data_IF_524931944262
#
_entry.id   IF_524931944262
#
_cell.length_a   1.000
_cell.length_b   1.000
_cell.length_c   1.000
_cell.angle_alpha   90.00
_cell.angle_beta   90.00
_cell.angle_gamma   90.00
#
_symmetry.space_group_name_H-M   'P 1'
#
loop_
_entity.id
_entity.type
_entity.pdbx_description
1 polymer ?
#
# COMPACT_ATOMS: atom_id res chain seq x y z
N UNK A 1 2.11 7.66 18.76
CA UNK A 1 0.93 6.82 18.00
C UNK A 1 0.15 8.06 16.68
N UNK A 2 0.19 6.34 15.64
CA UNK A 2 -0.33 7.35 14.69
C UNK A 2 -1.64 7.08 14.03
N UNK A 3 -2.70 6.32 15.34
CA UNK A 3 -3.78 5.61 15.14
C UNK A 3 -4.53 6.85 14.88
N UNK A 4 -5.28 7.48 13.45
CA UNK A 4 -5.90 8.67 13.00
C UNK A 4 -7.88 7.73 13.29
N UNK A 5 -8.61 9.05 13.22
CA UNK A 5 -10.15 8.72 13.51
C UNK A 5 -10.49 8.99 12.26
N UNK A 6 -11.66 8.68 11.98
CA UNK A 6 -12.82 8.50 10.64
C UNK A 6 -12.96 9.99 10.62
N UNK A 7 -12.35 10.39 8.91
CA UNK A 7 -12.63 11.66 8.71
C UNK A 7 -11.61 12.97 9.19
N UNK A 8 -10.20 12.40 9.65
CA UNK A 8 -9.25 13.05 9.76
C UNK A 8 -8.83 13.15 8.13
N UNK A 9 -8.01 14.23 8.29
CA UNK A 9 -7.66 14.90 6.55
C UNK A 9 -6.20 14.87 6.76
N UNK A 10 -5.52 14.52 5.92
CA UNK A 10 -3.66 14.60 5.71
C UNK A 10 -3.62 14.68 3.95
N UNK A 11 -2.32 15.38 3.57
CA UNK A 11 -2.15 15.29 2.63
C UNK A 11 -0.65 14.51 2.36
N UNK A 12 -1.12 13.63 1.02
CA UNK A 12 -0.37 12.46 0.48
C UNK A 12 0.57 12.75 -0.95
N UNK A 13 1.50 12.37 -0.95
CA UNK A 13 2.65 12.20 -2.09
C UNK A 13 2.23 11.12 -2.98
N UNK A 14 2.07 10.63 -4.24
CA UNK A 14 1.73 9.88 -4.71
C UNK A 14 2.01 9.85 -6.25
N UNK A 15 2.43 8.83 -6.69
CA UNK A 15 2.91 8.45 -7.99
C UNK A 15 2.02 9.20 -9.15
N UNK A 16 1.90 9.75 -10.09
CA UNK A 16 0.81 10.45 -10.91
C UNK A 16 1.25 10.32 -12.39
N UNK A 17 1.91 9.75 -13.07
CA UNK A 17 2.74 10.07 -13.80
C UNK A 17 3.22 8.61 -14.46
N UNK A 18 3.04 7.87 -15.17
CA UNK A 18 3.79 6.52 -15.44
C UNK A 18 4.83 6.41 -16.52
N UNK A 19 4.95 7.54 -16.93
CA UNK A 19 6.60 8.22 -17.87
C UNK A 19 7.56 8.24 -17.02
N UNK A 20 7.16 8.74 -15.96
CA UNK A 20 8.09 9.52 -15.00
C UNK A 20 7.96 9.26 -13.23
N UNK A 21 7.94 7.81 -12.71
CA UNK A 21 7.72 7.57 -11.37
C UNK A 21 8.54 8.68 -10.45
N UNK A 22 9.18 9.64 -10.77
CA UNK A 22 9.58 10.73 -9.81
C UNK A 22 8.49 11.39 -9.92
N UNK A 23 7.45 11.97 -10.87
CA UNK A 23 6.69 13.22 -10.78
C UNK A 23 5.61 12.25 -9.31
N UNK A 24 5.03 13.11 -8.56
CA UNK A 24 4.27 13.29 -7.73
C UNK A 24 3.46 14.39 -7.41
N UNK A 25 2.33 13.95 -7.31
CA UNK A 25 1.56 15.04 -6.77
C UNK A 25 1.18 14.90 -5.21
N UNK A 26 0.69 16.30 -4.75
CA UNK A 26 0.27 16.00 -2.94
C UNK A 26 -1.01 16.62 -3.25
N UNK A 27 -2.12 15.73 -2.70
CA UNK A 27 -3.12 15.77 -2.88
C UNK A 27 -4.22 15.07 -1.00
N UNK A 28 -5.13 16.24 -0.85
CA UNK A 28 -5.79 15.52 0.01
C UNK A 28 -6.26 14.39 0.55
N UNK A 29 -6.12 13.59 1.07
CA UNK A 29 -6.48 12.08 1.40
C UNK A 29 -7.57 12.51 3.42
N UNK A 30 -8.91 11.75 2.78
CA UNK A 30 -9.55 11.65 4.49
C UNK A 30 -9.10 10.17 4.61
N UNK A 31 -9.03 10.17 5.94
CA UNK A 31 -9.08 8.43 6.64
C UNK A 31 -10.40 8.07 6.82
N UNK A 32 -11.00 7.22 5.88
CA UNK A 32 -12.09 6.52 5.81
C UNK A 32 -12.15 5.16 6.94
N UNK A 33 -11.41 4.81 7.18
CA UNK A 33 -11.54 3.74 8.17
C UNK A 33 -10.19 3.19 8.59
N UNK A 34 -10.24 2.57 9.79
CA UNK A 34 -8.77 2.49 10.84
C UNK A 34 -9.43 0.94 11.30
N UNK A 35 -8.36 0.44 11.88
CA UNK A 35 -8.12 -0.65 12.90
C UNK A 35 -6.88 0.23 13.93
N UNK A 36 -7.60 0.23 15.38
CA UNK A 36 -6.22 0.58 16.14
C UNK A 36 -5.22 -0.61 16.19
N UNK A 37 -4.15 0.61 15.99
CA UNK A 37 -2.59 -0.46 16.23
C UNK A 37 -2.19 -0.92 15.26
N UNK A 38 -3.40 -1.17 13.96
CA UNK A 38 -3.14 -1.88 12.59
C UNK A 38 -2.47 -1.43 11.40
N UNK A 39 -3.75 -0.58 11.16
CA UNK A 39 -3.40 0.12 9.69
C UNK A 39 -4.90 1.54 9.82
N UNK A 40 -4.27 2.66 9.41
CA UNK A 40 -5.73 3.61 8.82
C UNK A 40 -5.49 3.59 7.44
N UNK A 41 -7.04 3.68 6.71
CA UNK A 41 -7.23 3.84 5.22
C UNK A 41 -7.70 5.08 5.00
N UNK A 42 -7.15 5.59 4.29
CA UNK A 42 -6.97 6.64 3.05
C UNK A 42 -7.60 6.74 1.89
N UNK A 43 -8.51 7.27 1.77
CA UNK A 43 -9.00 7.62 0.54
C UNK A 43 -8.56 8.75 -0.08
N UNK A 44 -8.26 9.06 -1.30
CA UNK A 44 -7.66 10.37 -2.18
C UNK A 44 -8.90 10.65 -3.65
N UNK A 45 -9.82 11.62 -3.64
CA UNK A 45 -10.51 11.46 -4.80
C UNK A 45 -10.26 11.18 -6.51
N UNK A 46 -10.39 10.10 -6.64
CA UNK A 46 -9.99 10.32 -8.20
C UNK A 46 -10.17 11.34 -9.35
N UNK A 47 -11.68 12.37 -9.03
CA UNK A 47 -11.97 13.06 -9.83
C UNK A 47 -12.79 12.50 -11.08
N UNK A 48 -12.97 10.84 -10.82
CA UNK A 48 -14.18 10.66 -11.41
C UNK A 48 -14.89 10.05 -10.74
N UNK A 49 -15.96 11.02 -11.07
CA UNK A 49 -17.33 11.05 -10.36
C UNK A 49 -17.84 9.75 -9.64
N UNK A 50 -18.13 8.97 -10.80
CA UNK A 50 -18.90 7.37 -10.21
C UNK A 50 -17.65 6.87 -9.50
N UNK A 51 -16.34 6.38 -9.54
CA UNK A 51 -15.74 6.19 -8.67
C UNK A 51 -15.93 6.61 -7.41
N UNK A 52 -15.62 7.89 -7.09
CA UNK A 52 -15.70 8.35 -6.41
C UNK A 52 -16.94 8.46 -5.43
N UNK A 53 -18.00 8.84 -5.94
CA UNK A 53 -19.14 8.26 -5.26
C UNK A 53 -19.55 6.73 -4.80
N UNK A 54 -18.88 5.60 -5.55
CA UNK A 54 -18.85 4.17 -5.05
C UNK A 54 -17.86 4.24 -3.65
N UNK A 55 -17.20 5.00 -3.42
CA UNK A 55 -16.51 4.98 -2.82
C UNK A 55 -17.10 5.78 -1.18
N UNK A 56 -17.45 6.91 -1.70
CA UNK A 56 -17.93 7.93 -0.52
C UNK A 56 -19.03 7.54 0.10
N UNK A 57 -20.04 6.51 -0.86
CA UNK A 57 -21.42 6.23 -0.78
C UNK A 57 -21.15 4.54 0.36
N UNK A 58 -20.64 3.83 -0.36
CA UNK A 58 -20.29 2.68 0.34
C UNK A 58 -18.79 2.24 0.15
N UNK A 59 -18.40 2.41 1.65
CA UNK A 59 -17.38 2.04 2.40
C UNK A 59 -17.06 0.60 2.43
N UNK A 60 -17.95 -0.10 2.27
CA UNK A 60 -17.74 -2.01 2.83
C UNK A 60 -16.47 -2.54 1.96
N UNK A 61 -15.35 -1.79 0.61
CA UNK A 61 -14.35 -2.02 -0.08
C UNK A 61 -13.32 -1.80 0.97
N UNK A 62 -13.38 -0.53 1.00
CA UNK A 62 -12.10 0.11 1.88
C UNK A 62 -12.21 -0.64 3.15
N UNK A 63 -13.17 -0.98 4.16
CA UNK A 63 -13.27 -1.87 5.16
C UNK A 63 -12.87 -3.36 4.77
N UNK A 64 -12.85 -3.68 3.89
CA UNK A 64 -12.06 -4.74 3.48
C UNK A 64 -11.38 -4.82 3.21
N UNK A 65 -10.16 -4.07 3.16
CA UNK A 65 -8.83 -4.05 2.83
C UNK A 65 -8.10 -3.76 4.21
N UNK A 66 -9.08 -2.80 4.63
CA UNK A 66 -8.19 -2.86 6.83
C UNK A 66 -8.71 -4.56 7.01
N UNK A 67 -9.88 -5.36 6.86
CA UNK A 67 -9.89 -6.24 7.39
C UNK A 67 -8.51 -7.13 6.81
N UNK A 68 -8.88 -7.31 5.50
CA UNK A 68 -7.39 -8.40 4.89
C UNK A 68 -6.58 -8.22 5.56
N UNK A 69 -5.90 -6.82 5.75
CA UNK A 69 -4.57 -6.24 6.05
C UNK A 69 -4.46 -6.60 7.73
N UNK A 70 -5.51 -6.49 8.44
CA UNK A 70 -5.48 -7.15 9.85
C UNK A 70 -4.84 -8.29 9.70
N UNK A 71 -5.87 -9.25 9.26
CA UNK A 71 -5.52 -10.69 9.30
C UNK A 71 -4.36 -11.17 8.49
N UNK A 72 -3.36 -10.19 7.80
CA UNK A 72 -2.15 -11.02 6.92
C UNK A 72 -0.80 -10.68 7.72
N UNK A 73 -1.59 -9.30 8.30
CA UNK A 73 0.24 -8.15 8.87
C UNK A 73 0.71 -9.53 10.25
N UNK A 74 -0.29 -10.02 11.31
CA UNK A 74 0.95 -10.61 12.21
C UNK A 74 1.20 -11.90 11.75
N UNK A 75 1.01 -12.53 10.75
CA UNK A 75 1.41 -13.66 9.88
C UNK A 75 2.92 -13.46 9.24
N UNK A 76 2.52 -12.35 8.16
CA UNK A 76 3.34 -12.44 7.60
C UNK A 76 4.89 -11.87 8.37
N UNK A 77 4.63 -11.06 9.29
CA UNK A 77 5.46 -9.90 10.67
C UNK A 77 6.30 -11.64 10.75
N UNK A 78 5.68 -12.64 11.20
CA UNK A 78 6.33 -13.85 11.78
C UNK A 78 7.13 -14.46 11.05
N UNK A 79 6.80 -14.50 9.31
CA UNK A 79 7.92 -14.91 8.09
C UNK A 79 8.88 -13.99 8.02
N UNK A 80 8.41 -12.58 7.88
CA UNK A 80 9.73 -11.80 7.21
C UNK A 80 10.36 -11.40 8.49
N UNK A 81 9.53 -10.82 9.66
CA UNK A 81 10.22 -9.97 10.73
C UNK A 81 9.12 -8.43 10.87
N UNK A 82 9.42 -8.26 12.35
CA UNK A 82 8.08 -6.68 12.18
C UNK A 82 8.58 -5.35 11.33
N UNK A 83 7.72 -4.80 11.04
CA UNK A 83 7.77 -3.56 10.32
C UNK A 83 8.25 -2.42 11.26
N UNK A 84 8.23 -2.88 12.88
CA UNK A 84 8.82 -2.46 13.77
C UNK A 84 10.17 -2.52 14.20
N UNK A 85 11.14 -1.53 14.73
CA UNK A 85 12.20 -1.64 14.87
C UNK A 85 12.66 -0.27 16.09
N UNK A 86 13.59 -0.45 16.53
CA UNK A 86 14.15 0.06 17.87
C UNK A 86 15.18 1.64 16.90
N UNK A 87 15.98 0.42 15.99
CA UNK A 87 17.19 0.97 16.17
C UNK A 87 17.57 1.08 14.46
N UNK A 88 17.81 2.39 13.56
CA UNK A 88 18.06 2.08 12.43
C UNK A 88 19.65 2.25 11.98
N UNK A 89 19.95 1.62 10.90
CA UNK A 89 21.47 1.33 10.18
C UNK A 89 21.65 3.20 9.65
N UNK A 90 20.53 3.54 9.29
CA UNK A 90 20.25 5.31 8.63
C UNK A 90 19.96 6.23 10.11
N UNK A 91 20.80 6.96 9.94
CA UNK A 91 20.31 8.47 11.29
C UNK A 91 18.76 9.42 10.31
N UNK A 92 18.55 8.95 8.94
CA UNK A 92 17.68 9.84 8.74
C UNK A 92 16.42 8.96 8.08
N UNK A 93 16.15 7.86 9.04
CA UNK A 93 14.93 7.08 8.89
C UNK A 93 13.83 7.18 9.94
N UNK A 94 12.78 7.67 9.28
CA UNK A 94 11.79 8.10 10.64
C UNK A 94 11.82 6.82 11.50
N UNK A 95 11.55 7.50 12.91
CA UNK A 95 10.97 6.64 14.06
C UNK A 95 10.19 5.73 13.16
N UNK A 96 9.70 4.25 13.60
CA UNK A 96 8.87 3.13 13.15
C UNK A 96 7.34 3.45 13.67
N UNK A 97 6.09 3.35 12.92
CA UNK A 97 4.88 3.32 13.59
C UNK A 97 4.43 2.43 14.05
N UNK A 98 3.01 2.32 14.64
CA UNK A 98 2.48 1.42 14.84
C UNK A 98 1.74 0.73 13.67
N UNK A 99 0.88 1.80 13.60
CA UNK A 99 -0.44 1.67 12.35
C UNK A 99 0.46 2.13 10.97
N UNK A 100 -0.29 0.90 9.91
CA UNK A 100 0.57 1.14 8.32
C UNK A 100 -0.68 2.08 7.80
N UNK A 101 -0.49 2.85 7.24
CA UNK A 101 -0.86 3.80 6.48
C UNK A 101 -1.16 2.87 5.08
N UNK A 102 -2.67 2.68 4.17
CA UNK A 102 -3.21 2.29 3.19
C UNK A 102 -3.71 3.78 2.33
N UNK A 103 -3.28 3.53 1.51
CA UNK A 103 -3.50 4.97 0.39
C UNK A 103 -4.04 4.42 -0.79
N UNK A 104 -5.40 4.65 -0.74
CA UNK A 104 -6.45 4.25 -2.07
C UNK A 104 -5.92 5.60 -2.83
N UNK A 105 -5.78 5.61 -4.12
CA UNK A 105 -5.25 6.55 -4.47
C UNK A 105 -5.67 6.29 -6.55
N UNK A 106 -5.90 7.25 -7.67
CA UNK A 106 -5.93 6.87 -8.52
C UNK A 106 -4.41 6.94 -9.30
N UNK A 107 -3.70 5.93 -9.19
CA UNK A 107 -2.23 5.54 -9.40
C UNK A 107 -1.92 6.12 -10.88
N UNK A 108 -1.15 7.10 -11.47
CA UNK A 108 -0.91 7.31 -12.77
C UNK A 108 -1.72 8.22 -13.41
N UNK A 109 -2.81 8.80 -12.56
CA UNK A 109 -4.35 9.56 -12.92
C UNK A 109 -4.64 8.78 -14.13
N UNK A 110 -5.13 7.53 -14.26
CA UNK A 110 -5.58 7.20 -15.68
C UNK A 110 -6.86 6.17 -15.58
N UNK A 111 -7.32 6.44 -14.26
CA UNK A 111 -8.76 6.20 -14.19
C UNK A 111 -10.28 7.01 -15.04
N UNK A 112 -9.36 7.88 -15.20
CA UNK A 112 -9.99 9.33 -16.13
C UNK A 112 -9.97 8.53 -17.63
N UNK A 113 -8.91 7.68 -17.99
CA UNK A 113 -8.98 7.70 -19.43
C UNK A 113 -9.92 6.93 -20.10
N UNK A 114 -10.27 7.38 -21.35
CA UNK A 114 -11.22 6.52 -22.15
C UNK A 114 -10.73 5.55 -23.06
N UNK A 115 -9.90 5.43 -23.28
CA UNK A 115 -8.92 4.65 -23.47
C UNK A 115 -8.76 3.22 -23.15
N UNK A 116 -8.94 2.63 -21.96
CA UNK A 116 -8.73 1.50 -21.80
C UNK A 116 -7.69 0.82 -21.43
N UNK A 117 -6.45 1.83 -20.85
CA UNK A 117 -5.39 1.83 -21.01
C UNK A 117 -4.97 1.81 -19.84
N UNK A 118 -5.62 1.45 -18.36
CA UNK A 118 -5.49 1.46 -16.98
C UNK A 118 -3.67 0.61 -17.02
N UNK A 119 -2.56 1.40 -16.80
CA UNK A 119 -1.27 0.56 -16.90
C UNK A 119 -0.89 -0.64 -16.32
N UNK A 120 -1.90 -1.47 -15.52
CA UNK A 120 -1.60 -2.41 -14.79
C UNK A 120 -0.65 -2.59 -13.29
N UNK A 121 -0.63 -1.06 -12.84
CA UNK A 121 -0.21 -0.81 -11.48
C UNK A 121 -0.88 -1.23 -10.39
N UNK A 122 -1.64 -1.89 -9.98
CA UNK A 122 -2.39 -2.63 -8.55
C UNK A 122 -1.83 -1.70 -7.39
N UNK A 123 -0.72 -1.32 -7.33
CA UNK A 123 -0.43 -1.06 -5.46
C UNK A 123 1.29 -0.56 -6.05
N UNK A 124 1.60 -0.07 -4.71
CA UNK A 124 3.20 -0.24 -4.34
C UNK A 124 3.65 0.60 -3.41
N UNK A 125 4.55 0.16 -3.20
CA UNK A 125 5.08 0.68 -2.19
C UNK A 125 6.31 1.60 -2.29
N UNK A 126 6.43 2.77 -1.30
CA UNK A 126 7.58 3.38 -1.87
C UNK A 126 8.58 3.58 -0.31
N UNK A 127 10.14 3.40 -0.49
CA UNK A 127 10.90 3.29 0.38
C UNK A 127 11.22 4.61 0.78
N UNK A 128 10.92 5.61 0.25
CA UNK A 128 11.10 7.16 0.00
C UNK A 128 10.27 7.80 1.25
N UNK A 129 8.99 7.37 1.21
CA UNK A 129 8.31 7.60 2.72
C UNK A 129 8.74 7.12 4.12
N UNK A 130 10.06 6.30 4.44
CA UNK A 130 10.39 5.78 5.53
C UNK A 130 11.45 7.08 5.44
N UNK A 131 11.85 7.85 4.59
CA UNK A 131 13.15 8.94 4.70
C UNK A 131 13.01 10.12 4.95
N UNK A 132 13.47 10.48 6.52
CA UNK A 132 13.07 11.79 7.09
C UNK A 132 13.10 13.28 5.56
N UNK A 133 11.94 13.90 5.76
CA UNK A 133 12.63 14.92 4.81
C UNK A 133 12.64 14.74 3.40
N UNK A 134 12.37 13.46 3.02
CA UNK A 134 12.46 13.40 1.88
C UNK A 134 11.36 14.08 0.47
N UNK A 135 12.03 14.76 -0.46
CA UNK A 135 10.62 15.24 -1.14
C UNK A 135 10.02 14.57 -2.09
N UNK A 136 10.30 13.43 -1.87
CA UNK A 136 9.37 11.74 -2.44
C UNK A 136 8.32 11.60 -1.65
N UNK A 137 8.43 11.47 -0.20
CA UNK A 137 8.04 10.90 0.86
C UNK A 137 7.27 11.59 1.81
N UNK A 138 6.29 10.51 2.41
CA UNK A 138 5.19 11.12 3.51
C UNK A 138 5.11 10.87 4.53
N UNK A 139 6.35 10.67 5.76
CA UNK A 139 7.30 10.81 6.52
C UNK A 139 6.05 9.53 7.28
N UNK A 140 5.89 8.76 6.49
CA UNK A 140 5.10 7.32 6.91
C UNK A 140 6.01 6.16 6.77
N UNK A 141 5.23 4.68 7.29
CA UNK A 141 5.11 3.56 7.01
C UNK A 141 3.53 3.25 5.81
N UNK A 142 3.85 3.24 4.45
CA UNK A 142 2.57 3.30 3.72
C UNK A 142 2.52 2.50 2.50
N UNK A 143 1.33 1.79 2.28
CA UNK A 143 1.26 1.43 0.85
C UNK A 143 -0.12 1.89 -0.04
N UNK A 144 0.16 1.91 -1.04
CA UNK A 144 -0.38 2.39 -2.11
C UNK A 144 -0.98 2.10 -3.12
N UNK A 145 -2.74 1.71 -2.74
CA UNK A 145 -3.57 0.97 -3.72
C UNK A 145 -4.10 1.34 -4.86
N UNK A 146 -4.07 0.99 -6.00
CA UNK A 146 -5.31 1.97 -7.00
C UNK A 146 -6.76 1.71 -6.83
N UNK A 147 -7.34 2.51 -6.70
CA UNK A 147 -8.52 2.88 -7.01
C UNK A 147 -9.30 2.64 -8.14
N UNK A 148 -9.36 2.50 -9.09
CA UNK A 148 -9.58 1.41 -10.26
C UNK A 148 -10.13 0.18 -10.22
N UNK A 149 -8.64 -0.62 -9.63
CA UNK A 149 -8.52 -1.57 -9.49
C UNK A 149 -9.11 -2.32 -8.29
N UNK A 150 -8.95 -1.45 -7.54
CA UNK A 150 -9.96 -1.82 -6.10
C UNK A 150 -11.34 -2.46 -6.10
N UNK A 151 -11.95 -1.19 -7.25
CA UNK A 151 -13.71 -1.25 -8.01
C UNK A 151 -13.61 -2.12 -8.74
N UNK A 152 -12.77 -2.45 -9.49
CA UNK A 152 -13.01 -3.78 -10.42
C UNK A 152 -12.67 -4.98 -10.41
N UNK A 153 -11.52 -5.32 -9.51
CA UNK A 153 -11.08 -6.77 -8.91
C UNK A 153 -10.74 -6.66 -7.80
N UNK A 154 -11.26 -6.56 -6.88
CA UNK A 154 -10.90 -6.42 -5.56
C UNK A 154 -10.02 -7.33 -4.75
N UNK A 155 -10.21 -9.03 -5.25
CA UNK A 155 -9.32 -10.13 -4.77
C UNK A 155 -7.96 -10.07 -5.62
N UNK A 156 -7.68 -8.84 -6.63
CA UNK A 156 -6.35 -8.75 -6.92
C UNK A 156 -5.76 -7.82 -6.32
N UNK A 157 -6.96 -6.46 -5.88
CA UNK A 157 -6.14 -5.54 -4.59
C UNK A 157 -5.60 -7.03 -3.73
N UNK A 158 -6.75 -7.65 -3.15
CA UNK A 158 -6.29 -7.93 -1.79
C UNK A 158 -4.66 -9.07 -1.55
N UNK A 159 -4.59 -9.49 -2.89
CA UNK A 159 -3.52 -10.23 -2.85
C UNK A 159 -2.34 -9.00 -3.68
N UNK A 160 -2.32 -7.99 -3.81
CA UNK A 160 -1.60 -6.82 -3.69
C UNK A 160 -1.22 -6.43 -2.54
N UNK A 161 -2.31 -5.99 -1.43
CA UNK A 161 -1.79 -5.93 -0.39
C UNK A 161 -0.46 -6.59 0.15
N UNK A 162 -0.77 -8.04 0.45
CA UNK A 162 0.11 -9.09 0.96
C UNK A 162 1.69 -8.52 0.05
N UNK A 163 1.60 -8.33 -1.06
CA UNK A 163 2.94 -8.11 -2.18
C UNK A 163 3.93 -6.97 -1.37
N UNK A 164 2.70 -5.54 -1.24
CA UNK A 164 3.94 -4.52 -1.19
C UNK A 164 3.55 -4.67 0.15
N UNK A 165 3.37 -4.94 1.48
CA UNK A 165 3.68 -5.09 2.73
C UNK A 165 4.41 -6.32 2.95
N UNK A 166 4.99 -6.98 1.86
CA UNK A 166 6.11 -7.91 2.12
C UNK A 166 7.19 -7.35 1.89
N UNK A 167 7.21 -5.87 0.56
CA UNK A 167 8.45 -5.43 0.21
C UNK A 167 8.74 -4.07 1.42
N UNK A 168 7.60 -4.06 2.06
CA UNK A 168 7.66 -2.75 3.27
C UNK A 168 8.52 -3.44 4.63
N UNK A 169 8.41 -4.87 4.82
CA UNK A 169 8.95 -5.82 5.70
C UNK A 169 10.29 -6.23 5.19
N UNK A 170 10.61 -6.65 4.10
CA UNK A 170 12.26 -6.92 3.65
C UNK A 170 12.78 -5.06 3.88
N UNK A 171 12.14 -4.19 3.41
CA UNK A 171 13.21 -3.10 3.31
C UNK A 171 13.67 -2.48 5.04
N UNK A 172 12.50 -2.53 6.12
CA UNK A 172 12.90 -2.57 7.12
C UNK A 172 13.95 -3.78 8.16
N UNK A 173 13.37 -5.16 7.32
CA UNK A 173 14.33 -6.02 8.03
C UNK A 173 15.87 -6.38 7.69
N UNK A 174 16.19 -5.74 6.58
CA UNK A 174 17.49 -5.22 5.68
C UNK A 174 18.22 -4.05 5.43
N UNK A 175 16.95 -3.59 4.91
CA UNK A 175 17.65 -1.79 4.62
C UNK A 175 17.92 -1.32 6.08
N UNK A 176 16.62 -1.39 6.66
CA UNK A 176 16.66 -0.13 7.64
C UNK A 176 17.36 -0.78 8.75
N UNK A 177 17.40 -1.72 9.46
CA UNK A 177 17.88 -2.65 10.46
C UNK A 177 19.50 -3.22 10.52
N UNK A 178 19.76 -3.02 8.95
CA UNK A 178 21.19 -3.42 8.79
C UNK A 178 21.68 -2.99 7.59
N UNK A 179 21.48 -2.21 6.93
CA UNK A 179 21.65 -1.52 5.67
C UNK A 179 22.00 -2.20 4.60
N UNK A 180 21.36 -3.55 4.72
CA UNK A 180 21.95 -4.48 3.11
C UNK A 180 20.98 -4.24 2.20
N UNK A 181 21.22 -4.08 1.05
CA UNK A 181 20.87 -4.25 0.08
C UNK A 181 20.27 -5.84 -0.36
N UNK A 182 19.01 -5.23 -1.27
CA UNK A 182 18.65 -6.69 -2.32
C UNK A 182 18.86 -6.63 -3.42
N UNK A 183 18.89 -7.15 -4.66
CA UNK A 183 18.77 -7.62 -5.94
C UNK A 183 16.96 -7.17 -6.25
N UNK A 184 16.55 -6.11 -6.94
CA UNK A 184 14.96 -6.11 -6.97
C UNK A 184 14.26 -7.54 -7.55
N UNK A 185 14.99 -8.45 -8.56
CA UNK A 185 14.78 -9.53 -8.48
C UNK A 185 14.19 -10.15 -7.32
N UNK A 186 14.91 -10.05 -6.29
CA UNK A 186 15.13 -11.34 -5.51
C UNK A 186 13.89 -10.79 -4.41
N UNK A 187 13.76 -9.46 -3.77
CA UNK A 187 12.36 -8.47 -3.33
C UNK A 187 11.32 -9.22 -4.18
N UNK A 188 10.64 -9.24 -5.54
CA UNK A 188 9.63 -9.21 -6.07
C UNK A 188 9.33 -11.05 -5.96
N UNK A 189 10.26 -11.99 -5.99
CA UNK A 189 10.50 -13.34 -6.03
C UNK A 189 9.46 -13.37 -4.42
N UNK A 190 10.05 -13.01 -3.56
CA UNK A 190 10.18 -13.18 -1.97
C UNK A 190 8.40 -12.82 -1.71
N UNK A 191 7.65 -11.40 -2.60
CA UNK A 191 6.96 -10.85 -2.75
C UNK A 191 5.64 -11.94 -3.31
N UNK A 192 6.00 -12.05 -3.98
CA UNK A 192 5.29 -13.46 -5.39
C UNK A 192 5.10 -14.59 -4.39
N UNK A 193 6.02 -15.00 -3.57
CA UNK A 193 5.79 -16.15 -2.58
C UNK A 193 4.77 -16.02 -1.64
N UNK A 194 4.99 -14.86 -0.75
CA UNK A 194 4.20 -14.56 0.46
C UNK A 194 2.42 -14.13 -0.37
N UNK A 195 2.80 -14.22 -1.71
CA UNK A 195 1.00 -13.82 -2.20
C UNK A 195 0.28 -15.37 -2.38
N UNK A 196 1.44 -16.53 -2.84
CA UNK A 196 1.27 -17.68 -3.23
C UNK A 196 0.68 -18.18 -1.96
N UNK A 197 1.65 -18.16 -0.68
CA UNK A 197 1.28 -18.60 0.43
C UNK A 197 0.11 -18.09 0.91
N UNK A 198 -0.41 -16.78 1.04
CA UNK A 198 -1.41 -16.20 1.44
C UNK A 198 -2.62 -16.17 0.54
N UNK A 199 -2.30 -17.02 -0.82
CA UNK A 199 -4.03 -17.43 -1.59
C UNK A 199 -5.29 -17.96 -1.01
N UNK A 200 -5.10 -19.17 -0.51
CA UNK A 200 -5.39 -20.21 0.53
C UNK A 200 -6.33 -18.79 1.50
N UNK A 201 -5.50 -18.86 2.33
CA UNK A 201 -6.09 -17.96 3.37
C UNK A 201 -6.71 -16.65 3.27
N UNK A 202 -6.69 -16.06 2.34
CA UNK A 202 -7.54 -15.08 1.36
C UNK A 202 -8.80 -15.75 0.46
N UNK A 203 -8.76 -17.04 0.25
CA UNK A 203 -9.90 -17.48 -0.54
C UNK A 203 -9.80 -16.81 -1.77
N UNK A 204 -8.96 -16.63 -2.56
CA UNK A 204 -8.81 -16.40 -3.88
C UNK A 204 -8.41 -17.56 -4.56
N UNK A 205 -9.60 -17.54 -5.57
CA UNK A 205 -9.33 -19.07 -6.27
C UNK A 205 -7.95 -18.65 -7.57
N UNK A 206 -7.97 -19.89 -7.88
CA UNK A 206 -6.42 -20.34 -8.75
C UNK A 206 -6.96 -19.73 -10.26
N UNK A 207 -8.09 -19.00 -10.36
CA UNK A 207 -8.23 -18.09 -12.01
C UNK A 207 -8.00 -16.24 -11.56
N UNK A 208 -7.85 -16.09 -10.20
CA UNK A 208 -8.29 -15.05 -9.35
C UNK A 208 -6.70 -14.70 -9.05
N UNK A 209 -6.20 -15.24 -8.87
CA UNK A 209 -4.20 -15.31 -7.83
C UNK A 209 -3.14 -14.99 -8.70
N UNK A 210 -2.12 -14.75 -8.28
CA UNK A 210 -0.90 -14.68 -9.21
C UNK A 210 -0.51 -15.29 -10.29
N UNK A 211 -0.39 -16.26 -10.04
CA UNK A 211 -0.15 -17.47 -10.92
C UNK A 211 -0.52 -17.28 -12.54
N UNK A 212 -1.54 -16.63 -12.59
CA UNK A 212 -1.82 -16.05 -14.29
C UNK A 212 -1.17 -14.72 -14.44
N UNK A 213 0.03 -14.47 -13.73
CA UNK A 213 0.07 -13.10 -14.17
C UNK A 213 1.34 -13.30 -14.92
#
# INVERSE_FOLDING_TARGET
DNNKTIGDIRDFRYCTNSKNDNQMDLEEATCYYNIKDVCNVWYIPSGYQSLDQNFTNDTKKIKAIAEVFSNIQALEEKLCGSHTYKESFYSNVINPVQTIDIVICDIYHDALTTQNTHRGVVGYFSPSDMIEDSFYGNNTQAIYIDSYFLAALEKMVHSTIVHEYNHLLNFVNKKVKYGLDYETWFTEMLSMVAEDLFEDYLGIEEDDGPKQR
#
